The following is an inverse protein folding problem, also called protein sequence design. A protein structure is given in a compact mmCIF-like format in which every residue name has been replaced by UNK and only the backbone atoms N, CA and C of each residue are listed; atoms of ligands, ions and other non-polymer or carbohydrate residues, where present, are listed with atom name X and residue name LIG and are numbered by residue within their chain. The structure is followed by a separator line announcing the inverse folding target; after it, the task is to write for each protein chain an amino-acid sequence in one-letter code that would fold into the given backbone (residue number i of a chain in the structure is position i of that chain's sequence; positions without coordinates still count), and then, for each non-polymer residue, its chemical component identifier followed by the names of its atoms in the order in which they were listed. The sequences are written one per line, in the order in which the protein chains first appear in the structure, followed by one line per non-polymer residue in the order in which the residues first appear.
data_IF_324196680032
#
_entry.id   IF_324196680032
#
_cell.length_a   1.000
_cell.length_b   1.000
_cell.length_c   1.000
_cell.angle_alpha   90.00
_cell.angle_beta   90.00
_cell.angle_gamma   90.00
#
_symmetry.space_group_name_H-M   'P 1'
#
loop_
_entity.id
_entity.type
_entity.pdbx_description
1 polymer ?
#
# COMPACT_ATOMS: atom_id res chain seq x y z
N UNK A 1 18.46 -13.83 1.74
CA UNK A 1 16.80 -13.99 3.26
C UNK A 1 15.88 -12.25 2.36
N UNK A 2 14.98 -12.72 1.86
CA UNK A 2 13.86 -11.62 1.78
C UNK A 2 13.60 -11.17 2.85
N UNK A 3 12.50 -9.74 2.97
CA UNK A 3 12.06 -9.40 3.99
C UNK A 3 10.75 -8.19 3.72
N UNK A 4 10.15 -8.18 3.92
CA UNK A 4 8.87 -7.13 3.62
C UNK A 4 8.24 -6.87 4.88
N UNK A 5 7.62 -5.59 4.43
CA UNK A 5 7.16 -4.16 5.24
C UNK A 5 5.81 -4.06 4.73
N UNK A 6 4.64 -4.70 5.02
CA UNK A 6 3.43 -4.13 4.39
C UNK A 6 2.79 -3.57 5.87
N UNK A 7 2.31 -2.28 5.75
CA UNK A 7 0.90 -1.68 6.08
C UNK A 7 -0.33 -1.81 5.94
N UNK A 8 -0.78 -2.45 7.08
CA UNK A 8 -2.70 -2.06 6.77
C UNK A 8 -3.02 -3.31 7.18
N UNK A 9 -2.07 -4.60 7.85
CA UNK A 9 -2.15 -5.56 7.36
C UNK A 9 -3.57 -6.32 8.23
N UNK A 10 -4.31 -5.61 8.87
CA UNK A 10 -5.48 -6.06 9.95
C UNK A 10 -6.23 -6.63 8.96
N UNK A 11 -6.69 -6.79 7.46
CA UNK A 11 -7.51 -6.61 6.76
C UNK A 11 -7.40 -6.53 5.85
N UNK A 12 -8.17 -6.80 4.84
CA UNK A 12 -8.50 -6.69 3.40
C UNK A 12 -7.04 -6.96 2.29
N UNK A 13 -7.01 -6.14 1.59
CA UNK A 13 -5.38 -6.24 0.62
C UNK A 13 -4.26 -6.26 1.70
N UNK A 14 -4.30 -5.87 2.28
CA UNK A 14 -2.99 -5.90 3.32
C UNK A 14 -2.80 -7.05 3.93
N UNK A 15 -3.93 -7.71 4.74
CA UNK A 15 -3.79 -9.01 5.23
C UNK A 15 -3.46 -9.88 4.26
N UNK A 16 -4.12 -10.09 3.09
CA UNK A 16 -3.85 -10.97 1.77
C UNK A 16 -2.54 -10.67 1.38
N UNK A 17 -2.14 -9.98 0.98
CA UNK A 17 -0.63 -9.61 0.75
C UNK A 17 0.42 -10.22 1.55
N UNK A 18 0.35 -9.74 2.81
CA UNK A 18 1.32 -10.30 3.99
C UNK A 18 0.91 -11.87 4.15
N UNK A 19 -0.29 -12.34 4.20
CA UNK A 19 0.12 -13.72 3.19
C UNK A 19 0.37 -14.63 2.64
N UNK A 20 -0.21 -14.35 1.58
CA UNK A 20 0.60 -14.42 -0.05
C UNK A 20 2.19 -14.14 0.08
N UNK A 21 2.78 -13.04 1.10
CA UNK A 21 4.43 -13.13 0.86
C UNK A 21 4.99 -14.35 1.66
N UNK A 22 4.02 -14.40 3.07
CA UNK A 22 4.84 -15.78 3.60
C UNK A 22 4.50 -16.91 3.05
N UNK A 23 3.96 -17.12 2.28
CA UNK A 23 3.44 -18.20 1.68
C UNK A 23 4.38 -18.74 0.57
N UNK A 24 4.92 -17.14 0.09
CA UNK A 24 6.20 -17.14 -0.78
C UNK A 24 7.87 -17.32 -0.18
N UNK A 25 7.01 -17.91 1.24
CA UNK A 25 8.86 -17.82 1.39
C UNK A 25 9.40 -16.61 2.23
N UNK A 26 8.74 -15.51 1.85
CA UNK A 26 9.28 -13.84 2.57
C UNK A 26 8.85 -14.32 4.15
N UNK A 27 10.21 -13.18 4.97
CA UNK A 27 9.51 -12.77 6.15
C UNK A 27 8.89 -11.65 5.99
N UNK A 28 7.85 -11.48 7.12
CA UNK A 28 7.01 -10.16 6.88
C UNK A 28 7.06 -9.44 8.02
N UNK A 29 7.30 -8.14 7.75
CA UNK A 29 6.89 -7.42 9.14
C UNK A 29 5.48 -6.54 9.23
N UNK A 30 4.42 -6.90 9.99
CA UNK A 30 3.11 -6.27 9.63
C UNK A 30 2.80 -5.21 10.53
N UNK A 31 2.38 -4.03 10.01
CA UNK A 31 1.91 -2.66 10.61
C UNK A 31 0.97 -2.18 10.55
N UNK A 32 0.17 -2.05 11.60
CA UNK A 32 -1.32 -1.48 11.63
C UNK A 32 -1.55 -0.99 12.94
N UNK A 33 -2.81 -0.49 13.45
CA UNK A 33 -2.93 -0.12 14.72
C UNK A 33 -3.61 -1.05 15.57
N UNK A 34 -4.11 -2.87 15.07
CA UNK A 34 -4.47 -3.66 15.48
C UNK A 34 -4.01 -5.20 15.21
N UNK A 35 -3.48 -6.08 15.80
CA UNK A 35 -2.66 -6.72 15.64
C UNK A 35 -3.79 -7.86 15.10
N UNK A 36 -3.48 -9.06 14.55
CA UNK A 36 -3.91 -10.15 13.96
C UNK A 36 -3.08 -11.55 14.20
N UNK A 37 -3.53 -12.76 15.28
CA UNK A 37 -3.03 -13.73 15.45
C UNK A 37 -2.76 -14.81 14.08
N UNK A 38 -3.80 -14.16 13.50
CA UNK A 38 -3.83 -15.48 12.10
C UNK A 38 -2.56 -15.38 11.35
N UNK A 39 -2.11 -14.31 11.08
CA UNK A 39 -0.95 -13.66 10.30
C UNK A 39 -0.26 -14.82 11.28
N UNK A 40 0.20 -14.91 12.40
CA UNK A 40 1.30 -15.59 13.29
C UNK A 40 1.35 -16.88 12.70
N UNK A 41 0.12 -17.77 12.43
CA UNK A 41 -0.26 -18.93 12.71
C UNK A 41 0.38 -19.32 11.12
N UNK A 42 -0.16 -18.54 10.09
CA UNK A 42 0.23 -18.38 9.06
C UNK A 42 1.95 -18.88 8.34
N UNK A 43 2.64 -17.96 9.47
CA UNK A 43 4.02 -18.19 9.41
C UNK A 43 4.64 -18.94 9.88
N UNK A 44 4.31 -19.65 10.83
CA UNK A 44 5.04 -20.82 11.13
C UNK A 44 4.47 -21.81 10.32
N UNK A 45 3.38 -22.01 9.88
CA UNK A 45 2.82 -22.93 8.86
C UNK A 45 3.94 -22.87 7.40
N UNK A 46 4.27 -21.71 7.55
CA UNK A 46 5.44 -21.67 6.15
C UNK A 46 6.48 -21.25 6.79
N UNK A 47 7.39 -21.71 7.66
CA UNK A 47 8.66 -21.69 8.45
C UNK A 47 9.17 -20.25 8.33
N UNK A 48 8.60 -19.12 7.92
CA UNK A 48 9.47 -17.15 7.80
C UNK A 48 8.59 -16.67 9.33
N UNK A 49 9.47 -15.61 9.34
CA UNK A 49 9.37 -14.95 10.54
C UNK A 49 8.14 -13.82 10.40
N UNK A 50 7.07 -13.65 11.05
CA UNK A 50 6.20 -12.60 11.41
C UNK A 50 6.29 -12.14 12.61
N UNK A 51 6.55 -10.40 12.71
CA UNK A 51 6.40 -9.91 13.42
C UNK A 51 5.13 -8.52 13.24
N UNK A 52 4.59 -8.00 14.07
CA UNK A 52 3.64 -6.84 14.04
C UNK A 52 4.33 -5.68 14.83
N UNK A 53 4.16 -4.33 14.76
CA UNK A 53 3.88 -3.27 15.01
C UNK A 53 2.89 -2.59 14.75
N UNK A 54 2.33 -2.18 16.45
CA UNK A 54 1.14 -1.37 16.16
C UNK A 54 1.59 0.25 16.06
N UNK A 55 1.01 0.97 15.00
CA UNK A 55 1.57 2.54 14.40
C UNK A 55 -0.27 2.96 13.61
N UNK A 56 -0.27 4.28 13.95
CA UNK A 56 -0.84 5.06 13.08
C UNK A 56 -0.37 5.65 12.54
N UNK A 57 -0.52 5.63 11.40
CA UNK A 57 0.06 6.41 9.90
C UNK A 57 -0.39 8.16 10.07
N UNK A 58 -1.11 8.29 11.17
CA UNK A 58 -2.02 9.74 10.95
C UNK A 58 -1.38 10.03 11.93
N UNK A 59 -0.72 9.42 12.63
CA UNK A 59 0.74 10.17 13.79
C UNK A 59 2.29 10.07 12.86
N UNK A 60 2.56 11.65 12.83
CA UNK A 60 4.06 11.83 12.22
C UNK A 60 4.78 11.15 12.87
N UNK A 61 4.65 11.44 14.43
CA UNK A 61 6.10 10.98 15.48
C UNK A 61 6.19 9.27 15.64
N UNK A 62 4.99 9.01 15.86
CA UNK A 62 4.81 7.24 15.75
C UNK A 62 5.75 6.90 14.69
N UNK A 63 4.87 7.37 13.13
CA UNK A 63 5.35 6.90 12.25
C UNK A 63 6.38 6.49 11.95
N UNK A 64 7.41 7.95 12.13
CA UNK A 64 8.85 7.73 11.90
C UNK A 64 9.76 7.02 12.65
N UNK A 65 9.12 6.96 13.88
CA UNK A 65 10.17 6.43 15.16
C UNK A 65 9.53 4.66 15.33
N UNK A 66 8.54 4.23 14.66
CA UNK A 66 7.99 2.89 14.63
C UNK A 66 9.34 2.94 12.74
N UNK A 67 9.27 3.44 12.26
CA UNK A 67 9.78 2.23 11.07
C UNK A 67 11.27 2.83 10.89
N UNK A 68 12.00 3.78 11.75
CA UNK A 68 12.84 3.93 11.95
C UNK A 68 13.67 2.28 12.83
N UNK A 69 13.04 2.33 13.74
CA UNK A 69 13.22 0.92 14.53
C UNK A 69 13.04 -0.56 13.36
N UNK A 70 12.24 -0.72 12.58
CA UNK A 70 11.73 -1.69 11.99
C UNK A 70 12.78 -1.48 10.29
N UNK A 71 13.06 -0.11 9.78
CA UNK A 71 14.29 -0.12 9.16
C UNK A 71 15.77 -0.95 10.03
N UNK A 72 16.16 -0.17 10.53
CA UNK A 72 17.52 -0.64 11.69
C UNK A 72 17.11 -2.37 11.91
N UNK A 73 16.66 -2.66 12.30
CA UNK A 73 16.14 -4.52 12.50
C UNK A 73 16.04 -4.93 11.41
N UNK A 74 15.74 -5.14 9.84
CA UNK A 74 15.75 -5.30 8.93
C UNK A 74 17.09 -5.21 8.27
N UNK A 75 17.40 -4.23 8.02
CA UNK A 75 18.54 -3.95 7.60
C UNK A 75 19.88 -4.31 8.32
N UNK A 76 20.12 -4.72 9.41
CA UNK A 76 21.14 -4.90 10.17
C UNK A 76 20.90 -6.53 9.85
N UNK A 77 20.17 -7.35 9.36
CA UNK A 77 20.29 -8.48 8.65
C UNK A 77 20.91 -8.55 7.80
N UNK A 78 21.00 -7.66 6.70
CA UNK A 78 21.62 -7.94 5.37
C UNK A 78 20.56 -9.03 4.62
N UNK A 79 19.49 -8.65 4.55
CA UNK A 79 19.01 -8.79 3.41
C UNK A 79 19.14 -9.18 1.91
N UNK A 80 18.97 -10.01 1.43
CA UNK A 80 19.43 -10.11 -0.23
C UNK A 80 18.24 -8.86 -1.05
N UNK A 81 16.97 -8.79 -0.48
CA UNK A 81 15.55 -8.11 -0.52
C UNK A 81 14.84 -7.89 0.00
N UNK A 82 14.84 -6.54 -0.04
CA UNK A 82 13.59 -5.70 0.96
C UNK A 82 12.46 -5.09 0.15
N UNK A 83 11.40 -5.32 0.57
CA UNK A 83 9.62 -5.44 0.36
C UNK A 83 9.09 -3.99 0.90
N UNK A 84 8.86 -2.88 0.60
CA UNK A 84 8.11 -2.20 1.22
C UNK A 84 6.62 -1.84 1.05
N UNK A 85 5.83 -2.25 1.09
CA UNK A 85 4.20 -2.31 0.21
C UNK A 85 3.34 -1.33 1.47
N UNK A 86 3.57 -0.36 0.88
CA UNK A 86 2.21 1.09 1.38
C UNK A 86 0.90 0.96 0.90
N UNK A 87 0.26 -0.03 1.82
CA UNK A 87 -0.92 -0.36 1.96
C UNK A 87 -2.39 0.47 2.61
N UNK A 88 -1.59 0.46 3.37
CA UNK A 88 -2.83 1.14 4.41
C UNK A 88 -3.56 3.02 3.84
N UNK A 89 -4.68 3.08 3.94
CA UNK A 89 -5.57 4.03 3.61
C UNK A 89 -6.85 4.21 3.92
N UNK A 90 -6.68 5.13 3.90
CA UNK A 90 -8.27 5.91 4.53
C UNK A 90 -8.79 6.25 3.12
N UNK A 91 -10.90 6.34 2.95
CA UNK A 91 -11.44 6.58 1.77
C UNK A 91 -11.15 8.25 2.68
N UNK A 92 -12.45 8.65 3.56
CA UNK A 92 -12.56 9.61 4.58
C UNK A 92 -11.80 10.77 4.00
N UNK A 93 -12.12 12.16 4.13
CA UNK A 93 -13.66 12.68 3.76
C UNK A 93 -14.02 12.39 2.76
N UNK A 94 -15.49 11.85 2.37
CA UNK A 94 -16.54 11.78 1.42
C UNK A 94 -17.25 12.78 1.36
N UNK A 95 -17.34 13.92 0.60
CA UNK A 95 -18.25 15.09 0.35
C UNK A 95 -17.66 16.06 -0.70
N UNK A 96 -18.33 16.98 -1.08
CA UNK A 96 -17.99 18.19 -1.85
C UNK A 96 -16.95 18.72 -1.07
N UNK A 97 -15.70 19.32 -2.14
CA UNK A 97 -14.33 19.48 -1.32
C UNK A 97 -14.94 21.12 -0.47
N UNK A 98 -15.86 22.15 -0.43
CA UNK A 98 -15.90 23.07 0.16
C UNK A 98 -16.68 22.92 1.53
N UNK A 99 -17.17 21.47 1.55
CA UNK A 99 -18.10 21.02 2.83
C UNK A 99 -16.87 19.78 3.62
N UNK A 100 -16.01 20.03 3.29
CA UNK A 100 -14.90 18.97 3.80
C UNK A 100 -13.97 19.66 5.32
N UNK A 101 -14.21 19.05 6.53
CA UNK A 101 -12.93 19.89 7.61
C UNK A 101 -11.44 19.76 7.35
N UNK A 102 -11.03 20.92 7.62
CA UNK A 102 -9.11 20.85 7.22
C UNK A 102 -8.47 19.50 8.23
N UNK A 103 -8.77 19.37 9.41
CA UNK A 103 -8.53 18.13 9.89
C UNK A 103 -8.81 16.90 9.57
N UNK A 104 -9.82 16.45 8.29
CA UNK A 104 -10.19 15.67 7.93
C UNK A 104 -9.59 15.42 6.85
N UNK A 105 -8.92 16.54 5.85
CA UNK A 105 -8.04 16.55 4.72
C UNK A 105 -6.99 16.33 5.04
N UNK A 106 -6.09 16.92 6.03
CA UNK A 106 -4.55 17.02 6.65
C UNK A 106 -4.54 15.79 6.94
N UNK A 107 -5.75 14.83 7.84
CA UNK A 107 -5.19 13.34 8.31
C UNK A 107 -5.67 12.71 6.88
N UNK A 108 -6.51 12.83 5.66
CA UNK A 108 -6.43 12.21 4.84
C UNK A 108 -5.24 11.89 4.36
N UNK A 109 -4.29 13.19 3.88
CA UNK A 109 -3.26 13.40 2.89
C UNK A 109 -1.88 12.69 4.10
N UNK A 110 -1.82 13.23 5.07
CA UNK A 110 -0.78 12.28 6.13
C UNK A 110 -0.87 11.15 5.87
N UNK A 111 -1.92 9.95 6.02
CA UNK A 111 -2.47 8.96 5.84
C UNK A 111 -2.07 8.32 4.67
N UNK A 112 -2.08 8.56 3.50
CA UNK A 112 -2.37 8.05 2.35
C UNK A 112 -1.02 8.77 0.94
N UNK A 113 -0.65 10.23 1.65
CA UNK A 113 0.40 10.61 0.89
C UNK A 113 1.75 10.65 1.83
N UNK A 114 1.64 11.42 2.90
CA UNK A 114 2.94 12.11 3.31
C UNK A 114 3.26 10.40 4.27
N UNK A 115 2.78 9.87 4.73
CA UNK A 115 3.51 8.39 5.52
C UNK A 115 4.40 7.41 4.23
N UNK A 116 3.29 7.43 3.28
CA UNK A 116 3.90 6.34 2.08
C UNK A 116 5.30 7.35 1.78
N UNK A 117 5.17 8.64 1.29
CA UNK A 117 6.54 9.42 0.88
C UNK A 117 7.80 8.62 1.92
N UNK A 118 7.29 9.17 2.90
CA UNK A 118 8.47 9.51 4.21
C UNK A 118 9.17 7.50 4.30
N UNK A 119 8.22 6.68 4.60
CA UNK A 119 8.62 5.12 4.68
C UNK A 119 9.45 4.75 3.03
N UNK A 120 8.63 4.80 1.79
CA UNK A 120 9.54 4.86 1.15
C UNK A 120 11.31 5.44 1.02
N UNK A 121 11.40 7.02 1.18
CA UNK A 121 12.81 7.42 1.05
C UNK A 121 13.57 7.11 2.09
N UNK A 122 12.76 6.55 3.47
CA UNK A 122 13.62 5.94 4.93
C UNK A 122 14.17 4.66 3.86
N UNK A 123 13.60 3.79 3.61
CA UNK A 123 13.87 2.52 2.89
C UNK A 123 14.89 2.56 1.95
N UNK A 124 14.75 3.62 0.95
CA UNK A 124 15.83 4.13 0.06
C UNK A 124 16.81 4.39 0.45
N UNK A 125 16.81 5.26 1.06
CA UNK A 125 18.10 5.59 1.86
C UNK A 125 18.94 4.82 2.26
N UNK A 126 18.52 3.89 3.53
CA UNK A 126 18.94 2.24 3.74
C UNK A 126 19.29 1.65 2.74
N UNK A 127 18.81 1.18 1.85
CA UNK A 127 19.17 0.25 0.67
C UNK A 127 20.39 1.08 -0.21
N UNK A 128 20.24 2.01 -0.38
CA UNK A 128 21.28 3.12 -1.20
C UNK A 128 22.53 2.48 -0.39
N UNK A 129 22.94 2.92 0.82
CA UNK A 129 24.16 2.86 1.92
C UNK A 129 24.52 2.02 2.22
N UNK A 130 23.33 0.76 2.23
CA UNK A 130 23.98 -0.51 2.74
C UNK A 130 24.04 -1.61 0.99
N UNK A 131 23.90 -1.27 -0.26
CA UNK A 131 23.67 -1.84 -1.34
C UNK A 131 23.20 -2.52 -1.29
N UNK A 132 21.88 -2.83 -0.96
CA UNK A 132 20.36 -3.89 -0.72
C UNK A 132 19.56 -3.69 -1.70
N UNK A 133 18.93 -4.52 -2.13
CA UNK A 133 17.94 -4.53 -3.11
C UNK A 133 16.34 -3.80 -2.87
N UNK A 134 15.79 -2.64 -2.69
CA UNK A 134 14.66 -2.62 -2.23
C UNK A 134 13.34 -2.46 -3.56
N UNK A 135 12.59 -2.61 -3.54
CA UNK A 135 11.41 -2.90 -4.22
C UNK A 135 9.80 -2.20 -3.73
N UNK A 136 10.03 -0.56 -3.45
CA UNK A 136 8.58 -0.07 -2.75
C UNK A 136 7.97 -0.02 -3.93
N UNK A 137 6.48 -0.30 -3.07
CA UNK A 137 5.53 -0.72 -3.80
C UNK A 137 4.03 0.30 -3.35
N UNK A 138 3.22 1.27 -3.81
CA UNK A 138 2.41 2.26 -3.01
C UNK A 138 1.05 1.87 -3.56
N UNK A 139 -0.38 1.39 -3.01
CA UNK A 139 -1.40 0.73 -3.50
C UNK A 139 -2.22 2.18 -3.83
N UNK A 140 -2.46 2.16 -5.21
CA UNK A 140 -2.74 3.52 -5.97
C UNK A 140 -4.36 2.84 -6.37
N UNK A 141 -4.81 3.78 -7.01
CA UNK A 141 -6.23 3.39 -7.44
C UNK A 141 -6.49 3.84 -8.63
N UNK A 142 -7.99 3.46 -9.74
CA UNK A 142 -8.37 4.70 -10.33
C UNK A 142 -8.90 5.73 -10.42
N UNK A 143 -8.93 6.54 -9.09
CA UNK A 143 -9.19 7.51 -8.34
C UNK A 143 -7.99 8.97 -8.99
N UNK A 144 -6.97 7.92 -8.97
CA UNK A 144 -5.75 8.62 -9.42
C UNK A 144 -5.62 9.28 -10.97
N UNK A 145 -6.33 8.95 -12.12
CA UNK A 145 -6.39 8.69 -13.71
C UNK A 145 -7.96 9.93 -13.39
N UNK A 146 -8.46 10.20 -12.78
CA UNK A 146 -9.80 11.08 -13.36
C UNK A 146 -10.33 11.66 -11.92
N UNK A 147 -11.01 12.95 -11.98
CA UNK A 147 -11.81 13.46 -11.21
C UNK A 147 -13.15 12.46 -10.74
N UNK A 148 -13.23 12.36 -9.38
CA UNK A 148 -14.72 11.74 -8.88
C UNK A 148 -15.54 12.49 -7.85
N UNK A 149 -16.54 12.87 -8.18
CA UNK A 149 -17.27 13.55 -7.41
C UNK A 149 -17.33 13.25 -6.08
N UNK A 150 -16.83 13.87 -4.93
CA UNK A 150 -16.97 13.68 -3.34
C UNK A 150 -15.71 13.16 -3.29
N UNK A 151 -15.16 13.24 -3.79
CA UNK A 151 -13.57 12.31 -3.29
C UNK A 151 -12.07 13.47 -3.88
N UNK A 152 -12.40 14.75 -4.09
CA UNK A 152 -11.42 15.54 -3.83
C UNK A 152 -10.15 15.29 -3.28
N UNK A 153 -10.32 14.92 -1.92
CA UNK A 153 -8.78 14.34 -0.79
C UNK A 153 -8.32 12.84 -1.63
N UNK A 154 -9.16 12.22 -1.47
CA UNK A 154 -8.60 10.35 -2.20
C UNK A 154 -8.09 10.74 -3.76
N UNK A 155 -8.70 11.25 -4.78
CA UNK A 155 -8.63 11.60 -5.74
C UNK A 155 -6.73 12.26 -6.16
N UNK A 156 -6.75 13.59 -5.20
CA UNK A 156 -5.66 13.85 -5.27
C UNK A 156 -4.34 13.22 -4.18
N UNK A 157 -4.89 12.58 -3.21
CA UNK A 157 -3.95 11.69 -2.49
C UNK A 157 -2.81 10.40 -3.78
N UNK A 158 -3.92 10.02 -3.84
CA UNK A 158 -3.83 9.11 -5.27
C UNK A 158 -3.12 9.34 -6.54
N UNK A 159 -3.09 10.62 -7.01
CA UNK A 159 -2.48 11.06 -8.29
C UNK A 159 -1.01 11.28 -7.59
N UNK A 160 -1.16 12.28 -6.55
CA UNK A 160 0.47 12.41 -5.80
C UNK A 160 1.05 11.38 -5.34
N UNK A 161 0.65 9.93 -5.22
CA UNK A 161 1.19 9.31 -4.75
C UNK A 161 1.67 8.58 -6.62
N UNK A 162 1.07 8.51 -7.32
CA UNK A 162 1.59 7.81 -8.47
C UNK A 162 2.53 8.82 -9.35
N UNK A 163 2.72 10.17 -8.79
CA UNK A 163 3.59 11.12 -9.15
C UNK A 163 4.82 11.00 -8.42
N UNK A 164 4.77 10.84 -6.94
CA UNK A 164 5.57 10.42 -6.08
C UNK A 164 6.49 9.07 -6.84
N UNK A 165 6.13 7.76 -7.26
CA UNK A 165 6.58 6.85 -7.73
C UNK A 165 7.55 7.16 -8.77
N UNK A 166 6.37 7.74 -9.90
CA UNK A 166 7.46 8.21 -11.13
C UNK A 166 9.06 9.21 -10.70
N UNK A 167 8.55 10.15 -9.75
CA UNK A 167 9.84 11.03 -9.32
C UNK A 167 11.05 9.88 -8.80
N UNK A 168 10.49 9.14 -7.64
CA UNK A 168 11.63 8.79 -6.95
C UNK A 168 12.03 7.13 -7.66
N UNK A 169 11.52 6.97 -8.60
CA UNK A 169 11.80 5.97 -9.79
C UNK A 169 13.08 6.60 -10.52
N UNK A 170 12.27 7.51 -11.48
CA UNK A 170 13.64 8.35 -11.98
C UNK A 170 14.80 9.07 -11.24
N UNK A 171 14.61 8.85 -9.72
CA UNK A 171 15.96 9.16 -9.13
C UNK A 171 17.04 8.30 -9.18
N UNK A 172 16.49 7.17 -9.00
CA UNK A 172 16.49 5.44 -8.76
C UNK A 172 17.89 5.55 -9.85
N UNK A 173 16.80 5.92 -11.00
CA UNK A 173 17.76 4.96 -12.55
C UNK A 173 18.34 6.27 -12.41
N UNK A 174 18.77 7.36 -12.46
CA UNK A 174 20.00 8.52 -12.33
C UNK A 174 21.10 8.33 -11.45
N UNK A 175 20.96 7.63 -10.31
CA UNK A 175 22.01 6.87 -8.97
C UNK A 175 22.53 5.69 -9.52
N UNK A 176 22.05 4.56 -10.46
CA UNK A 176 22.40 3.86 -10.96
C UNK A 176 22.29 2.13 -9.96
N UNK A 177 20.62 2.85 -9.40
CA UNK A 177 20.68 1.93 -8.21
C UNK A 177 20.05 0.65 -8.57
N UNK A 178 20.01 -0.68 -7.86
CA UNK A 178 19.12 -1.75 -8.13
C UNK A 178 17.54 -1.76 -7.70
N UNK A 179 17.43 -0.34 -7.16
CA UNK A 179 16.31 -0.65 -6.39
C UNK A 179 15.07 0.46 -6.93
N UNK A 180 13.97 -0.26 -6.81
CA UNK A 180 12.24 0.23 -7.99
C UNK A 180 11.69 0.85 -7.10
N UNK A 181 11.02 1.47 -7.80
CA UNK A 181 9.30 2.08 -6.70
C UNK A 181 8.37 2.14 -7.90
N UNK A 182 7.39 1.29 -7.22
CA UNK A 182 6.61 0.96 -8.40
C UNK A 182 4.69 1.19 -7.64
N UNK A 183 3.80 1.65 -8.14
CA UNK A 183 2.80 1.53 -7.73
C UNK A 183 1.53 0.51 -8.18
N UNK A 184 0.65 0.19 -7.66
CA UNK A 184 -0.12 -0.78 -8.04
C UNK A 184 -1.87 -0.41 -7.77
N UNK A 185 -2.10 -0.29 -8.79
CA UNK A 185 -3.60 0.02 -8.99
C UNK A 185 -4.39 -1.37 -8.68
N UNK A 186 -5.57 -2.06 -7.61
CA UNK A 186 -6.24 -3.01 -7.31
C UNK A 186 -7.57 -3.07 -8.14
N UNK A 187 -8.16 -1.92 -8.67
CA UNK A 187 -9.45 -1.83 -8.90
C UNK A 187 -10.20 -2.49 -7.59
N UNK A 188 -11.38 -2.56 -8.26
CA UNK A 188 -12.65 -2.97 -7.23
C UNK A 188 -12.49 -4.43 -6.36
N UNK A 189 -12.29 -4.63 -5.31
CA UNK A 189 -12.36 -5.59 -4.64
C UNK A 189 -13.48 -5.08 -3.36
N UNK A 190 -13.70 -6.67 -3.02
CA UNK A 190 -14.70 -6.72 -2.00
C UNK A 190 -14.37 -6.59 -0.58
N UNK A 191 -14.14 -5.08 -0.26
CA UNK A 191 -13.32 -4.77 0.97
C UNK A 191 -14.30 -4.08 1.84
N UNK A 192 -14.29 -3.79 3.42
CA UNK A 192 -14.81 -2.89 3.98
C UNK A 192 -14.58 -1.44 3.23
N UNK A 193 -14.13 -1.19 3.23
CA UNK A 193 -13.26 0.37 2.17
C UNK A 193 -14.59 0.27 1.13
N UNK A 194 -14.69 -0.94 0.77
CA UNK A 194 -16.04 -0.97 -0.88
C UNK A 194 -17.43 -0.86 0.44
N UNK A 195 -17.44 -0.95 1.37
CA UNK A 195 -18.95 -1.21 1.85
C UNK A 195 -19.37 0.16 2.68
N UNK A 196 -18.02 0.47 2.64
CA UNK A 196 -18.28 2.18 3.17
C UNK A 196 -18.60 2.69 1.69
N UNK A 197 -17.87 2.92 0.91
CA UNK A 197 -18.60 3.53 -0.53
C UNK A 197 -19.55 3.65 -0.71
N UNK A 198 -20.45 2.15 -0.48
CA UNK A 198 -21.35 2.31 -0.99
C UNK A 198 -22.63 2.56 0.27
N UNK A 199 -21.96 2.26 1.16
CA UNK A 199 -23.10 3.38 2.36
C UNK A 199 -23.04 4.66 2.18
N UNK A 200 -22.18 5.38 1.52
CA UNK A 200 -22.49 6.86 1.09
C UNK A 200 -23.68 7.54 0.98
N UNK A 201 -23.82 9.07 1.34
CA UNK A 201 -25.02 9.60 0.65
C UNK A 201 -24.88 10.06 -1.27
N UNK A 202 -25.40 9.84 -1.81
CA UNK A 202 -25.86 10.20 -3.25
C UNK A 202 -25.34 12.05 -3.11
N UNK A 203 -25.52 12.45 -2.31
CA UNK A 203 -25.55 13.59 -2.51
C UNK A 203 -23.81 14.36 -1.81
N UNK A 204 -22.94 13.36 -1.48
CA UNK A 204 -21.69 13.42 -0.83
C UNK A 204 -20.90 12.41 -1.84
N UNK A 205 -21.64 11.37 -2.26
CA UNK A 205 -20.62 10.65 -3.44
C UNK A 205 -21.95 10.24 -4.75
N UNK A 206 -21.37 10.78 -6.02
CA UNK A 206 -22.48 10.71 -7.11
C UNK A 206 -22.73 9.26 -7.71
N UNK A 207 -20.97 8.62 -8.05
CA UNK A 207 -20.98 7.58 -8.45
C UNK A 207 -21.12 6.11 -7.33
N UNK A 208 -22.03 6.52 -6.29
CA UNK A 208 -22.49 5.31 -5.12
C UNK A 208 -23.51 4.68 -6.26
N UNK A 209 -24.31 4.96 -6.99
CA UNK A 209 -24.95 3.68 -7.56
C UNK A 209 -24.26 2.58 -8.25
N UNK A 210 -22.95 3.05 -9.30
CA UNK A 210 -21.94 2.09 -9.48
C UNK A 210 -21.22 1.08 -8.65
N UNK A 211 -21.08 1.71 -7.67
CA UNK A 211 -20.49 0.67 -6.40
C UNK A 211 -21.48 -0.16 -6.46
N UNK A 212 -22.51 0.20 -5.64
CA UNK A 212 -23.83 -0.61 -5.44
C UNK A 212 -23.73 -1.59 -7.09
N UNK A 213 -23.66 -1.77 -7.90
CA UNK A 213 -24.10 -2.38 -8.99
C UNK A 213 -23.03 -3.03 -9.31
N UNK A 214 -21.46 -2.81 -9.04
CA UNK A 214 -20.84 -4.20 -9.09
C UNK A 214 -20.54 -4.77 -8.06
N UNK A 215 -21.06 -4.66 -6.87
CA UNK A 215 -21.80 -6.13 -5.95
C UNK A 215 -22.81 -6.67 -6.01
N UNK A 216 -23.43 -5.87 -6.31
CA UNK A 216 -24.79 -6.86 -6.96
C UNK A 216 -24.51 -7.72 -8.44
N UNK A 217 -24.01 -7.13 -9.19
CA UNK A 217 -23.52 -7.89 -10.84
C UNK A 217 -22.21 -9.13 -10.38
N UNK A 218 -21.78 -9.04 -8.99
CA UNK A 218 -20.53 -9.88 -8.49
C UNK A 218 -19.14 -9.58 -9.39
N UNK A 219 -19.49 -8.59 -9.74
CA UNK A 219 -18.15 -7.66 -9.97
C UNK A 219 -16.96 -7.55 -9.03
N UNK A 220 -16.88 -7.48 -7.79
CA UNK A 220 -15.94 -7.62 -7.50
C UNK A 220 -15.13 -8.76 -6.74
N UNK A 221 -13.59 -8.36 -6.59
CA UNK A 221 -12.70 -9.34 -7.16
C UNK A 221 -12.16 -9.92 -5.57
N UNK A 222 -11.90 -10.95 -5.08
CA UNK A 222 -10.90 -11.27 -3.95
C UNK A 222 -10.11 -10.30 -3.98
N UNK A 223 -9.72 -10.01 -2.27
CA UNK A 223 -8.54 -9.91 -1.79
C UNK A 223 -7.04 -10.65 -2.20
N UNK A 224 -7.38 -11.68 -2.35
CA UNK A 224 -6.49 -13.11 -2.45
C UNK A 224 -6.18 -12.95 -3.95
N UNK A 225 -7.03 -13.20 -4.96
CA UNK A 225 -6.65 -13.10 -6.33
C UNK A 225 -5.62 -11.43 -6.44
N UNK A 226 -6.04 -10.46 -5.92
CA UNK A 226 -5.47 -9.52 -6.69
C UNK A 226 -4.48 -9.55 -6.06
N UNK A 227 -3.88 -9.92 -4.67
CA UNK A 227 -2.96 -9.61 -3.75
C UNK A 227 -1.86 -11.01 -4.78
N UNK A 228 -2.58 -11.95 -5.03
CA UNK A 228 -1.45 -12.59 -6.03
C UNK A 228 -0.87 -11.95 -7.10
N UNK A 229 -1.41 -11.55 -7.69
CA UNK A 229 -0.85 -10.33 -8.87
C UNK A 229 -0.15 -9.81 -8.43
N UNK A 230 0.13 -9.01 -7.37
CA UNK A 230 1.10 -8.13 -6.77
C UNK A 230 2.50 -9.10 -6.29
N UNK A 231 1.57 -10.06 -5.89
CA UNK A 231 2.71 -11.54 -5.26
C UNK A 231 3.96 -11.73 -6.58
N UNK A 232 3.07 -12.49 -7.58
CA UNK A 232 3.58 -12.21 -8.88
C UNK A 232 4.25 -11.40 -9.49
N UNK A 233 4.18 -10.29 -9.50
CA UNK A 233 5.01 -9.01 -10.31
C UNK A 233 5.96 -8.71 -9.08
N UNK A 234 6.02 -8.75 -7.59
CA UNK A 234 7.06 -8.37 -6.87
C UNK A 234 8.25 -9.56 -6.73
N UNK A 235 7.79 -10.87 -6.82
CA UNK A 235 8.91 -12.15 -6.91
C UNK A 235 9.24 -12.73 -8.00
N UNK A 236 8.84 -11.95 -9.57
CA UNK A 236 9.34 -11.64 -10.71
C UNK A 236 10.56 -10.43 -10.54
N UNK A 237 11.51 -10.47 -9.75
CA UNK A 237 12.04 -9.02 -9.37
C UNK A 237 12.75 -8.69 -10.28
N UNK A 238 13.10 -9.17 -11.44
CA UNK A 238 13.84 -9.01 -12.68
C UNK A 238 12.79 -8.25 -13.65
N UNK A 239 11.82 -8.51 -13.90
CA UNK A 239 11.04 -8.12 -14.66
C UNK A 239 9.88 -6.64 -14.10
N UNK A 240 10.21 -6.44 -13.02
CA UNK A 240 9.63 -5.60 -12.03
C UNK A 240 10.07 -4.01 -13.29
N UNK A 241 9.20 -3.17 -13.75
CA UNK A 241 9.51 -2.01 -14.27
C UNK A 241 9.09 -1.21 -13.13
N UNK A 242 10.61 0.00 -13.39
CA UNK A 242 10.77 0.84 -12.56
C UNK A 242 9.89 1.92 -12.96
N UNK A 243 9.28 2.63 -11.89
CA UNK A 243 8.47 3.97 -12.09
C UNK A 243 7.54 3.81 -12.82
N UNK A 244 6.62 2.34 -12.85
CA UNK A 244 5.67 1.74 -13.61
C UNK A 244 4.30 1.94 -12.47
N UNK A 245 3.12 2.14 -13.13
CA UNK A 245 1.87 2.38 -12.47
C UNK A 245 1.22 1.06 -12.93
N UNK A 246 1.45 -0.21 -12.28
CA UNK A 246 0.69 -1.64 -12.64
C UNK A 246 -0.80 -1.65 -12.31
N UNK A 247 -1.87 -1.89 -13.12
CA UNK A 247 -3.00 -2.40 -13.36
C UNK A 247 -3.27 -3.90 -12.93
N UNK A 248 -4.10 -4.17 -11.95
CA UNK A 248 -4.47 -5.68 -11.24
C UNK A 248 -5.64 -5.85 -12.77
N UNK A 249 -6.28 -4.87 -13.85
CA UNK A 249 -6.91 -5.34 -14.72
C UNK A 249 -6.20 -5.84 -15.97
N UNK A 250 -4.98 -5.36 -16.29
CA UNK A 250 -3.99 -6.23 -17.35
C UNK A 250 -3.63 -7.78 -16.99
N UNK A 251 -4.08 -8.19 -15.93
CA UNK A 251 -3.88 -9.41 -15.86
C UNK A 251 -5.53 -10.59 -15.72
N UNK A 252 -6.32 -9.70 -15.96
CA UNK A 252 -7.53 -10.50 -16.06
C UNK A 252 -7.99 -11.56 -17.29
#
# INVERSE_FOLDING_TARGET
MRHAVVTGVSKGLGESIAKLLMESGINVVGVSRSSQDKLADIALENNVDYKHYACDLGDLEETEQTFSQISEEIFSREPETVYLINNAAVLEPVDKSMNTESADVAHHMQVNTIAPMILTNLFLKNAVEKDIRFIGTTISSGAAERPMYGWSAYCTSKAGINMFTQTAALEQEELNTQNKVIAFSPGIMDTEMQERIRASDEDAFRDVEQFRAYKENNKLKSTDAIGGILIDILTDETSVENGKIYHASDYF
#
